data_IF_548054524430
#
_entry.id   IF_548054524430
#
_cell.length_a   1.000
_cell.length_b   1.000
_cell.length_c   1.000
_cell.angle_alpha   90.00
_cell.angle_beta   90.00
_cell.angle_gamma   90.00
#
_symmetry.space_group_name_H-M   'P 1'
#
loop_
_entity.id
_entity.type
_entity.pdbx_description
1 polymer ?
#
# COMPACT_ATOMS: atom_id res chain seq x y z
N UNK A 1 -3.60 -7.14 -64.50
CA UNK A 1 -3.65 -6.00 -64.94
C UNK A 1 -2.73 -4.94 -63.96
N UNK A 2 -1.95 -4.83 -64.40
CA UNK A 2 -1.57 -3.12 -63.75
C UNK A 2 -1.37 -2.06 -65.17
N UNK A 3 -1.94 -0.86 -65.11
CA UNK A 3 -0.70 -0.09 -64.81
C UNK A 3 -1.66 1.15 -63.87
N UNK A 4 -0.70 2.14 -63.03
CA UNK A 4 1.01 2.79 -63.50
C UNK A 4 0.94 3.93 -62.76
N UNK A 5 2.08 4.29 -62.20
CA UNK A 5 3.04 5.34 -61.30
C UNK A 5 2.54 6.64 -62.23
N UNK A 6 2.57 7.72 -61.11
CA UNK A 6 2.89 8.92 -61.33
C UNK A 6 3.37 9.72 -60.38
N UNK A 7 4.66 10.15 -60.84
CA UNK A 7 5.72 10.80 -59.70
C UNK A 7 5.80 12.45 -59.96
N UNK A 8 6.10 13.15 -59.39
CA UNK A 8 6.45 14.37 -59.49
C UNK A 8 5.98 15.86 -59.01
N UNK A 9 6.61 17.20 -58.73
CA UNK A 9 8.01 16.79 -58.44
C UNK A 9 8.42 17.99 -57.21
N UNK A 10 9.53 17.55 -56.73
CA UNK A 10 10.26 18.91 -55.84
C UNK A 10 10.23 20.04 -56.30
N UNK A 11 10.21 20.94 -54.97
CA UNK A 11 10.29 22.32 -54.70
C UNK A 11 11.15 22.45 -53.73
N UNK A 12 11.99 24.05 -53.37
CA UNK A 12 12.94 24.09 -52.67
C UNK A 12 12.96 24.37 -51.16
N UNK A 13 13.97 24.25 -50.62
CA UNK A 13 14.55 24.59 -49.28
C UNK A 13 14.39 26.38 -49.13
N UNK A 14 13.78 26.83 -48.25
CA UNK A 14 13.82 27.95 -48.10
C UNK A 14 14.44 27.94 -46.14
N UNK A 15 15.88 28.31 -46.68
CA UNK A 15 16.52 29.09 -44.76
C UNK A 15 16.08 29.76 -44.43
N UNK A 16 15.46 29.55 -43.07
CA UNK A 16 14.63 30.74 -42.47
C UNK A 16 16.26 31.11 -41.19
N UNK A 17 16.55 32.29 -41.15
CA UNK A 17 17.69 33.16 -40.69
C UNK A 17 17.21 33.63 -39.67
N UNK A 18 17.47 33.13 -38.32
CA UNK A 18 17.16 33.63 -37.04
C UNK A 18 17.55 35.20 -36.94
N UNK A 19 16.52 36.23 -36.27
CA UNK A 19 17.19 37.59 -35.97
C UNK A 19 17.81 37.38 -34.93
N UNK A 20 18.96 37.49 -34.41
CA UNK A 20 19.93 38.05 -33.60
C UNK A 20 19.77 39.30 -32.49
N UNK A 21 19.45 38.69 -31.31
CA UNK A 21 18.81 39.30 -30.40
C UNK A 21 19.99 40.59 -29.88
N UNK A 22 18.61 41.97 -29.61
CA UNK A 22 19.58 43.37 -29.52
C UNK A 22 20.05 43.67 -27.77
N UNK A 23 21.25 42.98 -27.72
CA UNK A 23 21.58 42.92 -26.15
C UNK A 23 23.16 42.97 -25.79
N UNK A 24 23.89 43.66 -27.01
CA UNK A 24 25.52 44.07 -27.36
C UNK A 24 25.64 45.76 -27.55
N UNK A 25 24.88 46.31 -27.12
CA UNK A 25 25.41 48.10 -27.04
C UNK A 25 25.20 49.25 -25.48
N UNK A 26 25.43 48.21 -24.30
CA UNK A 26 25.07 49.10 -23.12
C UNK A 26 27.31 48.64 -22.31
N UNK A 27 27.75 48.92 -22.93
CA UNK A 27 28.89 48.42 -22.27
C UNK A 27 30.00 49.81 -22.88
N UNK A 28 29.62 51.14 -22.41
CA UNK A 28 31.06 51.94 -22.96
C UNK A 28 30.53 53.45 -22.65
N UNK A 29 29.84 53.86 -21.54
CA UNK A 29 28.85 55.30 -20.84
C UNK A 29 29.39 55.68 -19.42
N UNK A 30 29.91 54.14 -18.81
CA UNK A 30 30.07 54.94 -17.02
C UNK A 30 31.45 54.30 -16.76
N UNK A 31 32.39 54.85 -17.09
CA UNK A 31 33.67 54.82 -16.48
C UNK A 31 34.08 56.02 -16.08
N UNK A 32 33.79 56.80 -15.59
CA UNK A 32 34.46 58.52 -15.02
C UNK A 32 33.30 58.62 -13.94
N UNK A 33 33.21 58.29 -13.10
CA UNK A 33 33.49 59.57 -11.70
C UNK A 33 32.40 58.19 -10.45
N UNK A 34 33.22 58.33 -9.54
CA UNK A 34 32.85 58.17 -8.17
C UNK A 34 34.37 57.35 -7.25
N UNK A 35 34.70 58.52 -7.11
CA UNK A 35 36.20 58.28 -5.99
C UNK A 35 35.23 58.92 -4.66
N UNK A 36 35.24 58.14 -3.45
CA UNK A 36 34.95 58.98 -2.40
C UNK A 36 33.22 58.40 -1.75
N UNK A 37 33.09 57.17 -1.11
CA UNK A 37 32.96 57.50 0.25
C UNK A 37 33.09 55.89 0.68
N UNK A 38 34.03 55.28 1.28
CA UNK A 38 33.85 53.98 2.16
C UNK A 38 32.88 54.33 3.36
N UNK A 39 31.43 53.76 2.83
CA UNK A 39 31.03 53.18 4.27
C UNK A 39 30.98 51.31 4.33
N UNK A 40 31.25 51.27 5.78
CA UNK A 40 31.60 49.94 5.47
C UNK A 40 29.90 49.46 5.82
N UNK A 41 29.32 48.55 4.72
CA UNK A 41 28.59 47.81 5.10
C UNK A 41 28.92 46.64 5.51
N UNK A 42 28.89 46.03 6.34
CA UNK A 42 28.88 44.45 6.70
C UNK A 42 27.72 44.09 6.28
N UNK A 43 27.94 42.76 5.25
CA UNK A 43 26.78 42.19 5.18
C UNK A 43 26.40 41.39 6.62
N UNK A 44 25.00 41.25 6.83
CA UNK A 44 24.51 40.65 7.78
C UNK A 44 24.09 39.43 7.24
N UNK A 45 24.99 38.07 6.99
CA UNK A 45 24.67 36.69 6.84
C UNK A 45 23.12 36.79 7.52
N UNK A 46 22.28 36.58 7.27
CA UNK A 46 21.15 35.78 8.01
C UNK A 46 21.46 34.36 7.76
N UNK A 47 21.91 33.52 9.01
CA UNK A 47 21.51 32.25 8.91
C UNK A 47 20.45 31.81 8.52
N UNK A 48 19.85 31.48 7.57
CA UNK A 48 19.25 30.57 6.98
C UNK A 48 19.11 29.41 8.02
N UNK A 49 18.06 28.93 9.31
CA UNK A 49 18.19 28.03 9.70
C UNK A 49 17.81 27.03 8.75
N UNK A 50 18.03 26.50 8.28
CA UNK A 50 17.74 24.60 8.00
C UNK A 50 16.36 24.24 8.46
N UNK A 51 15.19 23.62 7.99
CA UNK A 51 13.72 23.19 9.13
C UNK A 51 15.13 22.01 9.32
N UNK A 52 14.32 21.71 10.57
CA UNK A 52 14.59 20.51 11.17
C UNK A 52 14.28 19.49 10.47
N UNK A 53 15.19 18.44 9.36
CA UNK A 53 14.73 17.39 8.86
C UNK A 53 13.82 16.66 9.69
N UNK A 54 12.56 16.42 9.36
CA UNK A 54 11.90 15.58 10.03
C UNK A 54 12.80 14.26 9.65
N UNK A 55 13.04 13.71 11.04
CA UNK A 55 13.39 12.36 11.50
C UNK A 55 12.79 11.29 11.48
N UNK A 56 12.56 10.45 10.34
CA UNK A 56 12.08 9.08 9.96
C UNK A 56 11.88 8.41 11.50
N UNK A 57 10.50 8.13 11.22
CA UNK A 57 10.21 7.09 12.71
C UNK A 57 11.04 6.04 12.51
N UNK A 58 11.73 5.53 13.65
CA UNK A 58 12.13 4.42 13.49
C UNK A 58 11.50 2.97 13.02
N UNK A 59 11.78 2.53 12.28
CA UNK A 59 11.45 0.99 11.66
C UNK A 59 10.71 0.17 13.08
N UNK A 60 9.33 -0.14 13.12
CA UNK A 60 9.51 -0.79 14.56
C UNK A 60 10.21 -2.15 14.37
N UNK A 61 10.00 -2.99 15.39
CA UNK A 61 10.32 -4.33 15.34
C UNK A 61 9.44 -5.21 14.70
N UNK A 62 7.87 -5.19 14.94
CA UNK A 62 6.90 -5.44 14.24
C UNK A 62 5.65 -4.79 13.90
N UNK A 63 5.27 -4.75 12.68
CA UNK A 63 4.45 -4.04 12.10
C UNK A 63 3.45 -5.16 11.88
N UNK A 64 1.78 -4.66 11.85
CA UNK A 64 0.17 -5.07 12.03
C UNK A 64 -0.07 -4.29 11.18
N UNK A 65 -0.37 -5.24 9.43
CA UNK A 65 -0.95 -4.46 8.50
C UNK A 65 -2.64 -5.22 8.48
N UNK A 66 -3.18 -4.29 8.49
CA UNK A 66 -4.46 -5.01 8.88
C UNK A 66 -5.61 -4.16 8.12
N UNK A 67 -6.68 -5.09 7.05
CA UNK A 67 -7.83 -4.73 6.50
C UNK A 67 -9.18 -4.78 7.34
N UNK A 68 -10.08 -3.58 7.51
CA UNK A 68 -11.24 -4.15 8.31
C UNK A 68 -12.13 -4.44 7.79
N UNK A 69 -13.62 -4.78 8.25
CA UNK A 69 -14.39 -5.41 7.82
C UNK A 69 -15.51 -4.55 6.95
N UNK A 70 -16.37 -5.05 6.17
CA UNK A 70 -17.39 -3.97 5.44
C UNK A 70 -18.03 -3.04 6.19
N UNK A 71 -18.16 -2.38 5.95
CA UNK A 71 -18.75 -1.04 6.77
C UNK A 71 -18.31 -0.34 7.93
N UNK A 72 -17.09 -0.77 8.30
CA UNK A 72 -16.17 -0.73 9.73
C UNK A 72 -15.61 1.04 9.43
N UNK A 73 -15.54 1.67 9.90
CA UNK A 73 -14.86 3.47 10.08
C UNK A 73 -13.56 3.25 9.89
N UNK A 74 -12.75 4.07 9.12
CA UNK A 74 -11.54 3.76 8.94
C UNK A 74 -10.59 3.24 10.08
N UNK A 75 -9.62 2.84 9.98
CA UNK A 75 -8.81 2.12 10.57
C UNK A 75 -8.96 0.55 10.73
N UNK A 76 -8.44 0.03 12.00
CA UNK A 76 -8.58 -1.16 11.63
C UNK A 76 -9.88 -2.18 11.93
N UNK A 77 -10.90 -1.83 12.31
CA UNK A 77 -12.43 -2.07 12.88
C UNK A 77 -12.10 -2.78 14.07
N UNK A 78 -12.93 -3.33 14.61
CA UNK A 78 -12.99 -3.59 15.87
C UNK A 78 -12.15 -5.48 16.08
N UNK A 79 -12.14 -6.04 15.18
CA UNK A 79 -11.46 -7.42 15.31
C UNK A 79 -10.72 -6.92 15.18
N UNK A 80 -9.92 -6.18 14.16
CA UNK A 80 -8.28 -5.45 14.39
C UNK A 80 -7.28 -5.12 15.59
N UNK A 81 -8.70 -3.83 15.68
CA UNK A 81 -8.29 -3.46 17.37
C UNK A 81 -8.00 -4.83 18.23
N UNK A 82 -8.80 -5.55 18.42
CA UNK A 82 -8.40 -6.41 19.64
C UNK A 82 -7.51 -7.41 19.56
N UNK A 83 -7.30 -7.75 17.62
CA UNK A 83 -6.25 -8.51 17.30
C UNK A 83 -4.91 -7.90 17.59
N UNK A 84 -4.60 -6.20 17.13
CA UNK A 84 -3.65 -5.47 18.04
C UNK A 84 -3.17 -5.27 19.38
N UNK A 85 -4.51 -5.35 19.85
CA UNK A 85 -4.67 -5.36 22.00
C UNK A 85 -3.69 -7.01 22.30
N UNK A 86 -4.40 -7.60 21.64
CA UNK A 86 -3.86 -9.29 22.31
C UNK A 86 -2.41 -9.65 22.18
N UNK A 87 -2.18 -9.14 20.31
CA UNK A 87 -1.16 -9.29 20.16
C UNK A 87 0.64 -8.46 20.87
N UNK A 88 -0.15 -7.18 20.92
CA UNK A 88 0.99 -6.52 21.73
C UNK A 88 1.35 -6.83 23.14
N UNK A 89 0.20 -7.67 23.29
CA UNK A 89 0.29 -8.26 25.05
C UNK A 89 0.92 -9.45 25.82
N UNK A 90 1.53 -10.69 23.93
CA UNK A 90 2.29 -11.31 23.85
C UNK A 90 3.86 -11.21 23.34
N UNK A 91 4.02 -9.98 22.62
CA UNK A 91 5.56 -9.71 22.29
C UNK A 91 6.32 -8.89 23.54
N UNK A 92 6.06 -8.59 24.85
CA UNK A 92 6.56 -8.52 25.18
C UNK A 92 7.29 -6.82 25.14
N UNK A 93 8.36 -6.52 25.26
CA UNK A 93 9.11 -5.60 24.90
C UNK A 93 9.27 -4.41 23.08
N UNK A 94 8.76 -5.36 22.61
CA UNK A 94 9.02 -5.35 21.42
C UNK A 94 8.16 -4.16 20.75
N UNK A 95 8.81 -3.48 19.64
CA UNK A 95 7.87 -2.13 19.55
C UNK A 95 7.21 -2.70 18.50
N UNK A 96 5.83 -2.46 18.60
CA UNK A 96 4.69 -2.68 17.57
C UNK A 96 3.66 -1.70 16.85
N UNK A 97 4.24 -1.45 15.50
CA UNK A 97 3.64 -0.40 14.24
C UNK A 97 2.13 -1.28 14.12
N UNK A 98 1.78 -0.54 13.93
CA UNK A 98 -0.12 -0.77 13.15
C UNK A 98 -0.40 0.04 11.68
N UNK A 99 -0.72 -0.44 10.62
CA UNK A 99 -1.07 -0.05 9.39
C UNK A 99 -2.59 -0.33 8.95
N UNK A 100 -3.38 0.65 9.13
CA UNK A 100 -4.87 0.28 8.62
C UNK A 100 -4.59 0.38 7.27
N UNK A 101 -5.14 -0.67 6.93
CA UNK A 101 -5.41 -0.95 5.05
C UNK A 101 -6.24 0.18 4.62
N UNK A 102 -6.09 1.31 3.38
CA UNK A 102 -6.78 2.18 3.78
C UNK A 102 -7.32 1.83 1.87
N UNK A 103 -8.85 1.62 2.32
CA UNK A 103 -9.78 1.50 1.01
C UNK A 103 -11.01 1.58 1.33
N UNK A 104 -12.42 1.60 0.61
CA UNK A 104 -13.43 2.11 0.97
C UNK A 104 -14.24 1.51 2.35
N UNK A 105 -13.96 0.09 2.09
CA UNK A 105 -14.71 -1.35 2.60
C UNK A 105 -16.11 -0.95 2.61
N UNK A 106 -16.60 -0.87 1.45
CA UNK A 106 -18.33 -0.76 1.06
C UNK A 106 -18.73 -2.41 0.54
N UNK A 107 -20.30 -1.80 0.40
CA UNK A 107 -20.86 -3.69 -0.03
C UNK A 107 -20.64 -3.39 -1.90
N UNK A 108 -19.68 -2.14 -2.49
CA UNK A 108 -19.51 -2.57 -3.71
C UNK A 108 -18.03 -2.94 -3.57
N UNK A 109 -17.73 -4.54 -3.72
CA UNK A 109 -16.91 -5.28 -3.33
C UNK A 109 -15.78 -5.38 -4.04
N UNK A 110 -16.28 -4.84 -5.57
CA UNK A 110 -14.90 -4.44 -7.02
C UNK A 110 -14.06 -3.43 -6.67
N UNK A 111 -14.70 -2.37 -5.76
CA UNK A 111 -13.72 -1.62 -4.70
C UNK A 111 -12.40 -2.02 -3.47
N UNK A 112 -12.63 -3.12 -3.21
CA UNK A 112 -12.08 -3.70 -2.51
C UNK A 112 -10.54 -4.22 -2.87
N UNK A 113 -10.56 -3.96 -4.40
CA UNK A 113 -8.90 -3.38 -5.12
C UNK A 113 -8.21 -2.48 -4.60
N UNK A 114 -8.68 -1.59 -4.21
CA UNK A 114 -8.26 -0.58 -3.40
C UNK A 114 -7.12 -1.38 -2.06
N UNK A 115 -8.03 -1.68 -1.50
CA UNK A 115 -7.30 -2.05 -0.18
C UNK A 115 -6.18 -3.54 -0.44
N UNK A 116 -6.32 -4.11 -1.45
CA UNK A 116 -5.36 -4.77 -2.19
C UNK A 116 -4.10 -4.05 -2.26
N UNK A 117 -3.87 -3.13 -3.23
CA UNK A 117 -3.19 -2.18 -3.69
C UNK A 117 -2.50 -1.36 -2.65
N UNK A 118 -3.14 -0.78 -2.01
CA UNK A 118 -2.78 -0.05 -0.68
C UNK A 118 -1.93 -1.19 0.19
N UNK A 119 -2.40 -2.03 0.36
CA UNK A 119 -1.74 -3.22 1.22
C UNK A 119 -0.38 -3.83 0.82
N UNK A 120 -0.11 -4.07 -0.47
CA UNK A 120 0.53 -5.03 -0.98
C UNK A 120 1.94 -3.95 -1.73
N UNK A 121 1.20 -2.30 -1.75
CA UNK A 121 2.63 -1.38 -1.67
C UNK A 121 3.03 -0.90 -0.08
N UNK A 122 1.79 -1.66 0.38
CA UNK A 122 2.58 -0.91 1.85
C UNK A 122 3.48 -1.94 2.41
N UNK A 123 3.25 -3.17 2.82
CA UNK A 123 4.00 -4.30 2.50
C UNK A 123 5.37 -4.38 1.93
N UNK A 124 5.51 -4.39 0.11
CA UNK A 124 6.35 -4.19 -0.32
C UNK A 124 7.84 -2.69 0.18
N UNK A 125 7.25 -1.40 0.54
CA UNK A 125 7.69 -0.39 1.20
C UNK A 125 8.31 -1.10 2.67
N UNK A 126 7.58 -1.39 3.53
CA UNK A 126 8.02 -1.94 4.24
C UNK A 126 9.46 -3.23 4.34
N UNK A 127 8.82 -4.10 3.30
CA UNK A 127 10.20 -4.89 3.04
C UNK A 127 11.64 -4.65 2.76
N UNK A 128 11.17 -2.99 1.92
CA UNK A 128 12.58 -2.53 1.60
C UNK A 128 13.09 -1.67 2.48
N UNK A 129 12.30 -1.00 3.32
CA UNK A 129 12.82 0.15 4.06
C UNK A 129 13.34 0.04 5.19
N UNK A 130 12.58 -1.00 6.15
CA UNK A 130 12.29 -1.49 7.59
C UNK A 130 12.63 -3.00 7.08
N UNK A 131 13.58 -3.90 6.64
CA UNK A 131 13.76 -4.93 6.92
C UNK A 131 14.07 -6.05 7.78
N UNK A 132 14.72 -5.16 8.57
CA UNK A 132 14.25 -5.67 10.05
C UNK A 132 13.19 -6.07 10.62
N UNK A 133 12.15 -5.40 10.31
CA UNK A 133 10.42 -5.30 10.74
C UNK A 133 9.63 -6.77 10.09
N UNK A 134 9.54 -7.29 11.46
CA UNK A 134 8.76 -8.55 10.96
C UNK A 134 7.02 -8.28 11.04
N UNK A 135 6.41 -8.71 9.75
CA UNK A 135 4.93 -7.88 9.69
C UNK A 135 4.58 -9.02 9.75
N UNK A 136 3.41 -8.46 10.21
CA UNK A 136 1.73 -9.20 10.98
C UNK A 136 0.73 -9.16 9.85
N UNK A 137 0.22 -9.72 8.88
CA UNK A 137 -0.96 -9.43 7.77
C UNK A 137 -1.87 -10.30 8.77
N UNK A 138 -3.08 -9.27 8.63
CA UNK A 138 -4.27 -9.53 8.95
C UNK A 138 -6.10 -8.98 8.49
N UNK A 139 -6.81 -9.56 8.24
CA UNK A 139 -7.84 -8.69 7.70
C UNK A 139 -9.33 -9.69 8.40
N UNK A 140 -10.40 -8.79 8.39
CA UNK A 140 -11.87 -9.57 8.94
C UNK A 140 -12.54 -9.55 7.68
N UNK A 141 -13.55 -10.40 7.55
CA UNK A 141 -14.60 -10.42 6.34
C UNK A 141 -14.19 -10.37 4.85
N UNK A 142 -14.38 -8.84 4.91
CA UNK A 142 -13.68 -8.25 3.37
C UNK A 142 -12.64 -7.89 3.42
N UNK A 143 -12.01 -7.44 4.40
CA UNK A 143 -10.68 -6.82 4.53
C UNK A 143 -9.42 -8.80 4.53
N UNK A 144 -10.47 -9.56 5.14
CA UNK A 144 -9.85 -11.22 5.06
C UNK A 144 -9.63 -11.60 3.54
N UNK A 145 -10.48 -11.11 2.59
CA UNK A 145 -10.56 -11.49 1.26
C UNK A 145 -9.21 -10.35 0.49
N UNK A 146 -9.25 -9.21 0.97
CA UNK A 146 -7.81 -7.99 1.06
C UNK A 146 -6.86 -8.57 0.85
N UNK A 147 -6.29 -9.11 2.26
CA UNK A 147 -5.33 -9.78 2.76
C UNK A 147 -4.96 -11.64 1.94
N UNK A 148 -5.87 -11.84 2.01
CA UNK A 148 -6.09 -13.26 0.83
C UNK A 148 -5.43 -13.28 -0.58
N UNK A 149 -6.00 -11.68 -1.33
CA UNK A 149 -5.80 -11.51 -2.52
C UNK A 149 -4.36 -11.54 -2.32
N UNK A 150 -4.01 -10.10 -1.63
CA UNK A 150 -2.37 -9.98 -1.33
C UNK A 150 -1.33 -11.04 -1.15
N UNK A 151 -1.88 -11.69 -0.83
CA UNK A 151 -0.94 -12.82 -0.35
C UNK A 151 -1.20 -13.97 -1.49
N UNK A 152 -2.16 -14.25 -2.44
CA UNK A 152 -1.75 -14.99 -3.51
C UNK A 152 -0.86 -14.70 -4.28
N UNK A 153 -0.46 -15.83 -5.41
CA UNK A 153 0.48 -16.12 -6.49
C UNK A 153 0.44 -15.99 -7.75
N UNK A 154 -1.15 -15.53 -8.13
CA UNK A 154 -1.56 -15.51 -8.88
C UNK A 154 -2.50 -14.26 -8.77
N UNK A 155 -3.29 -13.41 -9.88
CA UNK A 155 -3.75 -12.79 -10.11
C UNK A 155 -5.33 -13.33 -10.40
N UNK A 156 -6.54 -13.52 -9.29
CA UNK A 156 -7.31 -14.64 -9.65
C UNK A 156 -7.91 -14.25 -11.19
N UNK A 157 -8.68 -15.32 -12.02
CA UNK A 157 -9.10 -15.23 -13.89
C UNK A 157 -10.47 -14.30 -13.36
N UNK A 158 -10.51 -13.47 -14.03
CA UNK A 158 -12.31 -12.85 -14.10
C UNK A 158 -12.30 -11.42 -12.70
N UNK A 159 -11.45 -11.77 -12.41
CA UNK A 159 -11.18 -9.93 -11.57
C UNK A 159 -11.24 -9.18 -12.12
N UNK A 160 -12.35 -7.97 -12.11
CA UNK A 160 -11.94 -7.00 -12.82
C UNK A 160 -11.39 -5.97 -12.08
N UNK A 161 -10.38 -6.26 -11.10
CA UNK A 161 -9.18 -6.13 -10.59
C UNK A 161 -7.78 -6.63 -11.16
N UNK A 162 -7.74 -7.06 -12.49
CA UNK A 162 -6.38 -7.78 -13.23
C UNK A 162 -5.65 -7.04 -13.68
N UNK A 163 -5.98 -5.90 -13.91
CA UNK A 163 -4.76 -4.76 -14.39
C UNK A 163 -4.10 -3.95 -13.19
N UNK A 164 -4.31 -4.20 -12.07
CA UNK A 164 -3.58 -3.84 -10.61
C UNK A 164 -2.66 -4.41 -10.03
N UNK A 165 -3.34 -5.81 -9.72
CA UNK A 165 -2.35 -6.66 -8.99
C UNK A 165 -1.48 -7.65 -10.01
N UNK A 166 -0.46 -7.26 -9.66
CA UNK A 166 0.82 -8.43 -9.40
C UNK A 166 0.49 -9.24 -8.24
N UNK A 167 1.51 -10.16 -8.15
CA UNK A 167 1.78 -11.15 -6.88
C UNK A 167 2.56 -10.18 -6.37
N UNK A 168 2.99 -10.25 -5.36
CA UNK A 168 4.05 -9.08 -4.09
C UNK A 168 5.18 -10.25 -4.72
N UNK A 169 6.21 -9.03 -4.93
CA UNK A 169 7.52 -10.37 -5.09
C UNK A 169 8.73 -11.42 -3.92
N UNK A 170 8.85 -12.38 -4.29
CA UNK A 170 8.86 -13.96 -3.78
C UNK A 170 10.05 -13.81 -2.56
N UNK A 171 10.70 -12.46 -2.03
CA UNK A 171 11.19 -12.11 -1.07
C UNK A 171 10.61 -11.32 -0.25
N UNK A 172 9.63 -10.58 -0.73
CA UNK A 172 8.46 -9.90 0.96
C UNK A 172 8.04 -11.42 1.62
N UNK A 173 7.89 -12.25 0.81
CA UNK A 173 7.35 -13.27 1.61
C UNK A 173 8.13 -13.73 2.57
N UNK A 174 9.58 -12.99 3.05
CA UNK A 174 10.83 -13.46 4.09
C UNK A 174 10.51 -12.68 5.28
N UNK A 175 9.86 -11.16 4.93
CA UNK A 175 9.21 -10.31 6.04
C UNK A 175 8.38 -10.64 6.78
N UNK A 176 7.29 -11.02 6.06
CA UNK A 176 5.84 -11.48 6.90
C UNK A 176 6.17 -12.49 7.61
N UNK A 177 5.41 -12.78 9.42
CA UNK A 177 5.83 -13.73 9.52
C UNK A 177 4.60 -14.87 10.27
N UNK A 178 3.64 -13.43 9.95
CA UNK A 178 2.42 -14.45 10.22
C UNK A 178 1.00 -13.67 8.90
N UNK A 179 0.00 -14.59 8.88
CA UNK A 179 -1.02 -14.17 8.12
C UNK A 179 -2.32 -14.77 9.02
N UNK A 180 -2.87 -13.62 9.69
CA UNK A 180 -4.61 -14.08 10.42
C UNK A 180 -5.26 -13.66 9.60
N UNK A 181 -6.75 -14.70 8.80
CA UNK A 181 -7.84 -14.51 8.16
C UNK A 181 -8.90 -14.53 9.37
N UNK A 182 -9.81 -13.59 9.88
CA UNK A 182 -10.92 -13.54 10.13
C UNK A 182 -12.24 -13.52 9.23
N UNK A 183 -13.34 -14.85 9.30
CA UNK A 183 -14.17 -14.51 8.91
C UNK A 183 -14.00 -14.50 7.41
N UNK A 184 -12.76 -14.90 6.46
CA UNK A 184 -12.51 -15.27 5.38
C UNK A 184 -13.45 -15.90 4.31
N UNK A 185 -13.97 -14.92 2.99
CA UNK A 185 -15.22 -15.52 2.36
C UNK A 185 -14.99 -16.77 1.93
N UNK A 186 -16.20 -17.31 1.74
CA UNK A 186 -15.79 -19.07 1.26
C UNK A 186 -15.99 -19.13 -0.16
N UNK A 187 -15.85 -19.57 -0.91
CA UNK A 187 -15.71 -19.86 -2.81
C UNK A 187 -17.05 -19.58 -2.76
N UNK A 188 -18.46 -20.64 -1.95
CA UNK A 188 -19.74 -20.38 -2.35
C UNK A 188 -20.04 -18.90 -1.72
N UNK A 189 -19.31 -18.43 -0.63
CA UNK A 189 -20.03 -17.08 -0.93
C UNK A 189 -19.68 -15.49 -1.78
N UNK A 190 -18.38 -16.00 -2.69
CA UNK A 190 -17.37 -15.17 -3.01
C UNK A 190 -18.29 -15.47 -4.75
N UNK A 191 -18.42 -16.33 -4.72
CA UNK A 191 -19.60 -16.84 -6.11
C UNK A 191 -20.89 -15.92 -5.84
N UNK A 192 -21.65 -16.00 -4.88
CA UNK A 192 -23.03 -15.25 -4.90
C UNK A 192 -22.91 -13.43 -4.82
N UNK A 193 -22.05 -13.18 -5.11
CA UNK A 193 -21.35 -11.86 -4.87
C UNK A 193 -20.61 -11.70 -5.71
N UNK A 194 -20.57 -12.74 -7.12
CA UNK A 194 -19.33 -12.52 -8.45
C UNK A 194 -18.47 -12.55 -8.45
N UNK A 195 -17.68 -12.59 -7.30
CA UNK A 195 -16.48 -12.26 -6.90
C UNK A 195 -15.81 -13.53 -7.35
N UNK A 196 -13.81 -13.49 -7.37
CA UNK A 196 -13.05 -14.63 -7.66
C UNK A 196 -12.77 -15.21 -6.12
N UNK A 197 -12.58 -16.76 -5.90
CA UNK A 197 -12.20 -17.36 -4.78
C UNK A 197 -10.86 -16.63 -3.83
N UNK A 198 -11.33 -16.54 -2.65
CA UNK A 198 -9.83 -15.64 -1.69
C UNK A 198 -8.85 -17.07 -1.63
N UNK A 199 -7.72 -17.22 -2.31
CA UNK A 199 -7.16 -18.10 -2.01
C UNK A 199 -5.84 -17.44 -1.26
N UNK A 200 -4.83 -18.32 -0.87
CA UNK A 200 -3.37 -18.11 -0.11
C UNK A 200 -2.56 -18.85 -1.20
N UNK A 201 -1.05 -17.59 -1.12
CA UNK A 201 -0.24 -18.55 -2.06
C UNK A 201 0.65 -19.14 -0.99
N UNK A 202 1.19 -20.06 -1.92
CA UNK A 202 2.02 -21.29 -1.40
C UNK A 202 3.28 -20.66 0.03
N UNK A 203 4.00 -19.16 -1.10
CA UNK A 203 4.59 -18.43 0.35
C UNK A 203 3.91 -18.30 1.59
N UNK A 204 3.01 -18.09 1.67
CA UNK A 204 2.17 -17.78 3.20
C UNK A 204 1.25 -18.62 3.88
N UNK A 205 0.75 -19.65 2.88
CA UNK A 205 0.15 -20.71 3.10
C UNK A 205 0.11 -21.51 4.75
N UNK A 206 1.67 -21.70 5.00
CA UNK A 206 2.47 -22.07 6.30
C UNK A 206 2.66 -21.45 7.53
N UNK A 207 2.25 -20.16 7.62
CA UNK A 207 2.39 -18.91 8.25
C UNK A 207 0.40 -18.42 8.16
N UNK A 208 0.22 -19.36 7.56
CA UNK A 208 -1.60 -18.88 7.54
C UNK A 208 -2.72 -19.44 8.75
N UNK A 209 -3.45 -18.63 9.45
CA UNK A 209 -4.18 -18.78 10.18
C UNK A 209 -5.51 -18.61 9.58
N UNK A 210 -6.57 -19.27 9.39
CA UNK A 210 -7.57 -19.04 8.95
C UNK A 210 -8.71 -18.99 10.40
N UNK A 211 -9.61 -18.38 10.78
CA UNK A 211 -10.46 -18.51 11.77
C UNK A 211 -11.98 -18.23 11.36
N UNK A 212 -12.66 -18.99 11.56
CA UNK A 212 -14.23 -19.04 10.84
C UNK A 212 -15.33 -19.66 12.34
N UNK A 213 -16.01 -18.65 12.96
CA UNK A 213 -16.57 -18.62 13.90
C UNK A 213 -17.81 -19.95 13.22
N UNK A 214 -18.32 -21.15 14.24
CA UNK A 214 -19.04 -22.14 13.86
C UNK A 214 -20.63 -21.05 13.51
N UNK A 215 -20.87 -21.90 12.14
CA UNK A 215 -22.49 -20.71 11.97
C UNK A 215 -22.17 -19.97 11.29
N UNK A 216 -20.92 -19.06 10.88
CA UNK A 216 -20.80 -17.81 10.05
C UNK A 216 -21.22 -17.98 8.88
N UNK A 217 -22.20 -17.52 8.09
CA UNK A 217 -22.40 -17.78 7.18
C UNK A 217 -21.38 -17.33 6.01
N UNK A 218 -20.43 -16.64 6.11
CA UNK A 218 -19.56 -15.45 5.11
C UNK A 218 -18.08 -17.01 5.31
N UNK A 219 -17.98 -17.35 5.99
CA UNK A 219 -16.95 -18.51 5.73
C UNK A 219 -17.26 -19.99 5.59
N UNK A 220 -18.41 -20.59 6.40
CA UNK A 220 -19.55 -21.80 6.44
C UNK A 220 -20.09 -21.98 5.16
N UNK A 221 -21.02 -21.11 4.40
CA UNK A 221 -21.75 -21.02 3.45
C UNK A 221 -23.57 -21.00 3.87
N UNK A 222 -23.36 -20.79 5.53
CA UNK A 222 -24.36 -20.77 5.73
C UNK A 222 -24.51 -20.73 7.46
N UNK A 223 -25.51 -20.05 8.09
CA UNK A 223 -25.78 -20.38 9.37
C UNK A 223 -26.38 -19.16 9.68
N UNK A 224 -25.93 -18.40 11.36
CA UNK A 224 -26.70 -17.27 11.74
C UNK A 224 -25.85 -16.03 11.31
N UNK A 225 -26.35 -14.59 10.75
CA UNK A 225 -25.35 -13.54 10.24
C UNK A 225 -24.70 -12.98 11.83
N UNK A 226 -25.46 -13.29 12.87
CA UNK A 226 -24.63 -13.14 14.35
C UNK A 226 -23.32 -13.19 14.46
N UNK A 227 -23.59 -14.34 14.17
CA UNK A 227 -21.67 -15.58 14.41
C UNK A 227 -21.04 -14.96 13.62
N UNK A 228 -20.84 -14.00 12.39
CA UNK A 228 -20.43 -13.12 11.72
C UNK A 228 -19.08 -12.17 12.64
N UNK A 229 -19.61 -11.54 13.63
CA UNK A 229 -19.53 -10.62 14.57
C UNK A 229 -19.25 -11.19 15.71
N UNK A 230 -19.05 -12.93 16.15
CA UNK A 230 -18.29 -13.01 17.59
C UNK A 230 -16.91 -13.24 17.86
N UNK A 231 -16.32 -12.87 16.93
CA UNK A 231 -14.30 -13.54 16.64
C UNK A 231 -13.87 -13.07 18.52
N UNK A 232 -14.45 -11.80 18.36
CA UNK A 232 -13.58 -11.07 20.08
C UNK A 232 -14.34 -12.39 20.91
N UNK A 233 -15.46 -12.43 20.92
CA UNK A 233 -16.15 -13.03 22.06
C UNK A 233 -15.97 -14.34 22.02
N UNK A 234 -15.91 -15.21 20.96
CA UNK A 234 -15.15 -16.65 21.04
C UNK A 234 -13.60 -16.80 21.67
N UNK A 235 -13.21 -15.74 21.55
CA UNK A 235 -11.58 -15.86 22.38
C UNK A 235 -10.62 -16.20 20.45
N UNK A 236 -11.04 -16.54 19.40
CA UNK A 236 -10.79 -16.04 18.23
C UNK A 236 -9.31 -15.05 17.98
N UNK A 237 -9.71 -14.13 18.40
CA UNK A 237 -8.57 -13.08 18.40
C UNK A 237 -6.89 -13.69 19.21
N UNK A 238 -7.28 -14.35 20.52
CA UNK A 238 -6.49 -14.20 21.10
C UNK A 238 -5.80 -15.73 20.75
N UNK A 239 -6.17 -16.48 20.00
CA UNK A 239 -5.74 -17.37 19.14
C UNK A 239 -5.24 -17.09 18.24
N UNK A 240 -5.53 -16.17 17.40
CA UNK A 240 -4.59 -15.68 16.28
C UNK A 240 -3.53 -14.78 16.97
N UNK A 241 -3.59 -14.16 17.96
CA UNK A 241 -2.24 -13.46 18.90
C UNK A 241 -1.39 -14.57 18.84
N UNK A 242 -1.70 -15.41 19.89
CA UNK A 242 -0.80 -16.69 19.66
C UNK A 242 -0.22 -16.95 18.75
N UNK A 243 -0.95 -17.34 17.98
CA UNK A 243 -0.30 -18.03 16.96
C UNK A 243 0.61 -16.88 15.84
N UNK A 244 0.25 -15.62 15.80
CA UNK A 244 1.43 -14.71 15.31
C UNK A 244 2.50 -14.61 16.11
N UNK A 245 2.31 -14.52 17.27
CA UNK A 245 3.75 -14.18 18.68
C UNK A 245 4.26 -15.40 18.24
N UNK A 246 3.83 -16.73 18.26
CA UNK A 246 4.52 -17.49 18.57
C UNK A 246 5.57 -18.01 17.10
N UNK A 247 5.89 -16.83 16.14
CA UNK A 247 6.60 -16.72 14.83
C UNK A 247 7.35 -15.21 14.82
N UNK A 248 7.34 -14.36 15.93
CA UNK A 248 8.27 -13.34 16.33
C UNK A 248 9.07 -13.52 16.79
#
# INVERSE_FOLDING_TARGET
MTPSARRGPSGPESLNERPASPCEKISDVMSRLAALLCSAFAPAWAAVAAPPSASAEPCPDIEVVFARGTNEPPGVGRVGQSFVDSLRSHVGGKSLGVYPVNYPATTDFPTAVDGVTDAGTHIEHMAASCPRTRLVLGGYSQGAAVIGFVTDSAVPDGAHLVQALQPMPSDVAGHVAAVTLFGKPSGQFMSIINEPPVTVGPLYAAKTLELCVPGDPICTGGGDPTAHRRYVETGMVDQAADFAAGRL
#
